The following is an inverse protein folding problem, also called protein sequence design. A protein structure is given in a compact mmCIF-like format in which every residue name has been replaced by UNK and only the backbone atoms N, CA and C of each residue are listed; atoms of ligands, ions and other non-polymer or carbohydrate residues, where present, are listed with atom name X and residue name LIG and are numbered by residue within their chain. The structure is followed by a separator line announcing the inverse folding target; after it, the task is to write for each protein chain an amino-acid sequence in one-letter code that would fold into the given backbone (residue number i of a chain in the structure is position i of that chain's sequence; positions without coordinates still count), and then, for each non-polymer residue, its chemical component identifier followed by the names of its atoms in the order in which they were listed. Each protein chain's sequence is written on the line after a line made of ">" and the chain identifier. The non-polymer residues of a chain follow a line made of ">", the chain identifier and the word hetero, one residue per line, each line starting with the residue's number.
data_IF_967385983320
#
_entry.id   IF_967385983320
#
_cell.length_a   1.000
_cell.length_b   1.000
_cell.length_c   1.000
_cell.angle_alpha   90.00
_cell.angle_beta   90.00
_cell.angle_gamma   90.00
#
_symmetry.space_group_name_H-M   'P 1'
#
loop_
_entity.id
_entity.type
_entity.pdbx_description
1 polymer ?
#
# COMPACT_ATOMS: atom_id res chain seq x y z
N UNK A 1 8.99 -21.32 17.60
CA UNK A 1 8.31 -21.04 16.63
C UNK A 1 8.49 -22.12 15.90
N UNK A 2 7.43 -22.72 15.51
CA UNK A 2 7.35 -23.94 14.33
C UNK A 2 7.37 -22.79 13.64
N UNK A 3 7.93 -23.69 12.39
CA UNK A 3 8.18 -23.16 10.94
C UNK A 3 7.07 -22.55 10.13
N UNK A 4 5.60 -23.52 10.48
CA UNK A 4 4.65 -22.80 9.68
C UNK A 4 3.96 -21.13 11.13
N UNK A 5 4.42 -21.45 11.88
CA UNK A 5 4.03 -19.83 12.70
C UNK A 5 4.41 -18.96 11.74
N UNK A 6 5.96 -19.00 11.64
CA UNK A 6 6.85 -17.54 11.08
C UNK A 6 6.70 -17.45 9.89
N UNK A 7 5.80 -18.21 8.98
CA UNK A 7 5.55 -18.23 7.67
C UNK A 7 4.35 -17.18 7.52
N UNK A 8 3.17 -17.63 8.31
CA UNK A 8 1.65 -17.25 8.60
C UNK A 8 1.98 -15.99 8.56
N UNK A 9 3.04 -15.40 10.14
CA UNK A 9 3.48 -14.18 10.61
C UNK A 9 3.87 -13.27 9.23
N UNK A 10 4.81 -13.43 8.53
CA UNK A 10 5.16 -12.56 7.56
C UNK A 10 4.35 -12.68 6.43
N UNK A 11 3.46 -13.67 6.40
CA UNK A 11 2.18 -13.52 5.43
C UNK A 11 1.45 -12.24 5.93
N UNK A 12 1.05 -12.32 6.71
CA UNK A 12 0.06 -11.36 8.24
C UNK A 12 1.22 -9.99 7.66
N UNK A 13 2.31 -9.71 8.09
CA UNK A 13 2.79 -8.54 7.76
C UNK A 13 2.49 -7.67 6.89
N UNK A 14 3.06 -8.84 5.37
CA UNK A 14 3.25 -8.02 3.96
C UNK A 14 1.83 -8.38 3.46
N UNK A 15 1.00 -8.29 3.96
CA UNK A 15 -0.54 -8.16 3.81
C UNK A 15 -0.92 -7.08 4.43
N UNK A 16 -0.68 -6.27 5.36
CA UNK A 16 -1.18 -5.53 6.37
C UNK A 16 -0.16 -4.30 5.52
N UNK A 17 1.22 -4.44 5.40
CA UNK A 17 2.08 -3.56 4.48
C UNK A 17 1.09 -3.27 2.87
N UNK A 18 0.88 -3.89 1.96
CA UNK A 18 0.26 -3.58 0.57
C UNK A 18 -1.01 -3.65 0.79
N UNK A 19 -1.73 -3.33 2.15
CA UNK A 19 -3.17 -2.88 2.05
C UNK A 19 -3.07 -1.42 2.57
N UNK A 20 -2.35 -0.89 3.24
CA UNK A 20 -2.03 0.89 3.36
C UNK A 20 -0.72 1.00 1.96
N UNK A 21 -0.18 0.79 1.51
CA UNK A 21 0.46 1.19 -0.04
C UNK A 21 -0.34 1.27 -0.92
N UNK A 22 -1.29 0.03 -0.79
CA UNK A 22 -2.19 -0.28 -2.33
C UNK A 22 -3.23 1.21 -2.07
N UNK A 23 -3.47 1.59 -0.59
CA UNK A 23 -4.50 2.93 -0.24
C UNK A 23 -4.22 3.85 -1.06
N UNK A 24 -2.56 4.39 -0.86
CA UNK A 24 -1.96 5.44 -1.47
C UNK A 24 -1.50 5.20 -3.05
N UNK A 25 -0.77 4.19 -3.20
CA UNK A 25 -0.43 3.92 -4.50
C UNK A 25 -1.40 4.06 -5.96
N UNK A 26 -2.92 3.39 -4.90
CA UNK A 26 -4.25 3.74 -5.96
C UNK A 26 -4.60 5.44 -6.11
N UNK A 27 -4.25 6.04 -5.01
CA UNK A 27 -4.69 7.25 -5.00
C UNK A 27 -3.73 8.36 -6.28
N UNK A 28 -2.29 7.48 -5.57
CA UNK A 28 -1.62 8.10 -6.66
C UNK A 28 -1.30 8.16 -7.71
N UNK A 29 -1.64 6.85 -8.26
CA UNK A 29 -1.92 6.14 -9.57
C UNK A 29 -3.38 6.72 -10.41
N UNK A 30 -4.41 6.81 -9.67
CA UNK A 30 -5.40 7.47 -10.30
C UNK A 30 -5.26 9.30 -10.21
N UNK A 31 -4.87 9.47 -9.75
CA UNK A 31 -4.32 11.41 -9.71
C UNK A 31 -3.14 11.42 -10.73
N UNK A 32 -2.05 10.77 -10.94
CA UNK A 32 -1.54 10.86 -12.20
C UNK A 32 -2.24 10.26 -13.49
N UNK A 33 -2.90 9.66 -13.59
CA UNK A 33 -3.83 9.33 -14.97
C UNK A 33 -4.84 10.12 -15.20
N UNK A 34 -5.52 10.80 -14.57
CA UNK A 34 -6.40 11.78 -14.86
C UNK A 34 -6.00 13.12 -14.61
N UNK A 35 -4.92 13.22 -14.67
CA UNK A 35 -3.83 14.12 -15.15
C UNK A 35 -3.95 15.69 -13.75
N UNK A 36 -4.08 15.12 -12.98
CA UNK A 36 -4.06 15.65 -11.54
C UNK A 36 -2.52 15.76 -11.00
N UNK A 37 -2.51 17.36 -10.70
CA UNK A 37 -1.14 17.60 -10.33
C UNK A 37 -0.13 16.72 -9.73
N UNK A 38 0.93 15.94 -10.48
CA UNK A 38 2.35 15.89 -10.17
C UNK A 38 3.16 15.69 -8.43
N UNK A 39 2.10 16.83 -7.85
CA UNK A 39 2.34 17.36 -6.72
C UNK A 39 1.50 18.41 -5.86
N UNK A 40 0.25 18.27 -5.92
CA UNK A 40 -0.80 19.77 -5.88
C UNK A 40 -1.82 19.03 -5.24
N UNK A 41 -2.26 18.47 -4.33
CA UNK A 41 -3.30 18.22 -3.63
C UNK A 41 -3.69 17.64 -2.66
N UNK A 42 -3.48 17.87 -1.50
CA UNK A 42 -3.31 17.42 0.10
C UNK A 42 -3.31 15.78 0.29
N UNK A 43 -1.95 15.48 0.46
CA UNK A 43 -1.44 14.71 1.35
C UNK A 43 -1.92 14.97 3.29
N UNK A 44 -2.89 15.46 2.91
CA UNK A 44 -3.73 15.62 4.26
C UNK A 44 -5.38 15.16 3.85
#
# INVERSE_FOLDING_TARGET
>A
MTLMQKRILILLVIIIIAAILGRLTVRIFMNLLLGGSLFGGNFL
#
